data_IF_716066667165
#
_entry.id   IF_716066667165
#
_cell.length_a   1.000
_cell.length_b   1.000
_cell.length_c   1.000
_cell.angle_alpha   90.00
_cell.angle_beta   90.00
_cell.angle_gamma   90.00
#
_symmetry.space_group_name_H-M   'P 1'
#
loop_
_entity.id
_entity.type
_entity.pdbx_description
1 polymer ?
#
# COMPACT_ATOMS: atom_id res chain seq x y z
N UNK A 1 19.19 -7.14 12.18
CA UNK A 1 17.61 -7.21 11.75
C UNK A 1 17.52 -5.20 11.22
N UNK A 2 16.78 -6.20 9.61
CA UNK A 2 16.91 -5.14 8.60
C UNK A 2 16.07 -4.07 9.10
N UNK A 3 15.98 -2.76 9.21
CA UNK A 3 15.45 -1.29 9.48
C UNK A 3 14.69 -1.49 8.29
N UNK A 4 13.23 -2.13 8.06
CA UNK A 4 12.68 -2.01 7.37
C UNK A 4 11.80 -0.88 7.08
N UNK A 5 12.34 0.24 6.75
CA UNK A 5 12.23 2.04 6.22
C UNK A 5 10.38 1.75 6.13
N UNK A 6 9.62 2.56 7.55
CA UNK A 6 8.08 2.45 7.49
C UNK A 6 7.90 3.78 6.21
N UNK A 7 6.97 3.97 5.80
CA UNK A 7 6.61 4.72 4.88
C UNK A 7 5.16 5.22 5.45
N UNK A 8 4.51 6.11 5.27
CA UNK A 8 3.61 6.63 6.07
C UNK A 8 2.16 6.25 4.63
N UNK A 9 1.11 5.68 5.04
CA UNK A 9 0.36 5.76 4.53
C UNK A 9 -0.31 7.27 2.93
N UNK A 10 0.07 8.36 3.91
CA UNK A 10 -0.14 9.39 3.54
C UNK A 10 0.91 9.42 1.83
N UNK A 11 2.31 8.68 2.06
CA UNK A 11 3.15 8.78 0.91
C UNK A 11 3.26 7.36 -0.07
N UNK A 12 1.97 6.73 0.24
CA UNK A 12 1.70 5.90 -0.41
C UNK A 12 1.50 5.93 -1.94
N UNK A 13 0.47 6.96 -2.48
CA UNK A 13 0.13 7.12 -3.39
C UNK A 13 1.50 8.03 -4.28
N UNK A 14 2.84 8.26 -3.59
CA UNK A 14 3.67 8.65 -4.61
C UNK A 14 4.62 7.75 -5.02
N UNK A 15 4.35 6.81 -3.87
CA UNK A 15 5.30 5.44 -4.06
C UNK A 15 4.41 4.91 -5.59
N UNK A 16 3.27 4.75 -5.10
CA UNK A 16 2.41 4.02 -6.52
C UNK A 16 2.89 4.45 -7.93
N UNK A 17 2.78 5.85 -7.62
CA UNK A 17 3.12 6.91 -9.01
C UNK A 17 4.63 7.00 -9.57
N UNK A 18 5.23 6.46 -8.32
CA UNK A 18 7.07 6.30 -8.77
C UNK A 18 7.22 4.86 -9.66
N UNK A 19 6.53 3.87 -8.90
CA UNK A 19 6.12 2.19 -9.59
C UNK A 19 5.81 2.18 -10.28
N UNK A 20 4.29 2.99 -10.61
CA UNK A 20 3.58 2.37 -11.77
C UNK A 20 2.80 3.19 -12.98
N UNK A 21 3.69 4.41 -12.52
CA UNK A 21 3.03 5.85 -13.66
C UNK A 21 1.87 6.12 -13.03
N UNK A 22 1.09 5.72 -12.29
CA UNK A 22 -0.36 6.10 -11.85
C UNK A 22 -0.71 6.70 -10.70
N UNK A 23 -1.17 8.24 -10.57
CA UNK A 23 -1.38 8.55 -9.38
C UNK A 23 -2.71 8.26 -8.94
N UNK A 24 -2.84 7.83 -7.44
CA UNK A 24 -3.77 7.65 -6.64
C UNK A 24 -3.98 8.96 -5.38
N UNK A 25 -5.10 8.52 -5.40
CA UNK A 25 -5.92 9.65 -4.36
C UNK A 25 -5.02 9.28 -2.81
N UNK A 26 -4.77 10.06 -1.79
CA UNK A 26 -4.39 9.21 0.01
C UNK A 26 -5.53 8.85 0.08
N UNK A 27 -6.82 9.23 -0.20
CA UNK A 27 -7.99 8.30 0.30
C UNK A 27 -8.42 6.33 -0.43
N UNK A 28 -7.38 6.38 -1.40
CA UNK A 28 -7.30 5.40 -1.95
C UNK A 28 -6.50 4.47 -1.39
N UNK A 29 -5.49 4.50 -1.10
CA UNK A 29 -4.03 3.88 0.16
C UNK A 29 -5.05 3.65 1.11
N UNK A 30 -5.54 4.57 1.94
CA UNK A 30 -6.10 3.81 3.35
C UNK A 30 -7.41 3.01 3.01
N UNK A 31 -8.02 3.10 2.06
CA UNK A 31 -9.13 1.96 1.20
C UNK A 31 -8.29 0.56 1.17
N UNK A 32 -7.29 0.62 0.48
CA UNK A 32 -6.63 -1.01 0.43
C UNK A 32 -6.31 -1.10 1.68
N UNK A 33 -5.89 -0.43 2.67
CA UNK A 33 -5.25 -1.43 3.89
C UNK A 33 -6.47 -1.65 4.86
N UNK A 34 -7.28 -0.68 4.68
CA UNK A 34 -8.89 -1.32 5.44
C UNK A 34 -9.82 -2.21 4.96
N UNK A 35 -9.87 -1.87 3.56
CA UNK A 35 -11.21 -2.60 2.98
C UNK A 35 -10.24 -3.92 1.57
N UNK A 36 -9.07 -3.18 1.28
CA UNK A 36 -8.61 -4.19 -0.01
C UNK A 36 -9.06 -3.70 -0.85
N UNK A 37 -8.45 -4.37 -2.23
CA UNK A 37 -8.75 -4.07 -3.37
C UNK A 37 -8.65 -5.63 -4.52
N UNK A 38 -9.72 -5.39 -5.24
CA UNK A 38 -9.90 -6.69 -6.16
C UNK A 38 -9.00 -6.85 -7.00
N UNK A 39 -7.95 -8.02 -6.79
CA UNK A 39 -7.29 -8.49 -8.13
C UNK A 39 -7.66 -8.63 -9.85
N UNK A 40 -6.88 -9.09 -10.45
CA UNK A 40 -7.63 -9.73 -11.67
C UNK A 40 -8.14 -10.95 -11.36
N UNK A 41 -7.50 -11.92 -10.51
CA UNK A 41 -8.78 -12.83 -10.28
C UNK A 41 -9.34 -12.97 -8.86
N UNK A 42 -10.22 -11.92 -9.04
CA UNK A 42 -11.24 -11.62 -7.96
C UNK A 42 -10.90 -11.96 -6.37
N UNK A 43 -9.82 -12.03 -6.45
CA UNK A 43 -9.71 -11.90 -4.68
C UNK A 43 -9.55 -10.56 -4.67
N UNK A 44 -9.63 -10.11 -2.71
CA UNK A 44 -9.67 -9.09 -2.21
C UNK A 44 -8.27 -9.04 -1.25
N UNK A 45 -7.34 -8.36 -1.82
CA UNK A 45 -6.00 -8.02 -1.42
C UNK A 45 -5.75 -6.78 -0.63
N UNK A 46 -5.20 -6.89 0.61
CA UNK A 46 -5.21 -6.06 1.15
C UNK A 46 -3.63 -4.90 1.19
N UNK A 47 -3.49 -3.82 1.39
CA UNK A 47 -2.13 -3.12 1.55
C UNK A 47 -1.95 -4.01 2.89
N UNK A 48 -0.35 -4.66 3.46
CA UNK A 48 0.07 -5.41 4.36
C UNK A 48 0.48 -3.21 5.17
N UNK A 49 -0.36 -3.59 6.76
CA UNK A 49 0.82 -2.07 6.57
C UNK A 49 0.26 -2.16 8.77
N UNK A 50 1.42 -1.80 9.58
CA UNK A 50 1.68 -1.75 10.69
C UNK A 50 1.12 -0.13 11.53
N UNK A 51 0.68 -0.56 12.88
CA UNK A 51 -0.26 0.93 13.48
C UNK A 51 1.33 1.02 14.54
N UNK A 52 1.51 2.29 14.34
CA UNK A 52 2.42 2.62 15.47
C UNK A 52 2.20 4.38 15.60
N UNK A 53 2.00 4.66 16.88
CA UNK A 53 1.12 5.95 17.46
C UNK A 53 0.29 6.29 16.89
N UNK A 54 -0.95 6.04 16.90
CA UNK A 54 -2.37 6.11 16.04
C UNK A 54 -2.33 6.12 13.97
N UNK A 55 -0.70 6.50 13.67
CA UNK A 55 -0.67 5.99 12.42
C UNK A 55 -0.37 4.91 11.90
N UNK A 56 -1.14 5.03 10.36
CA UNK A 56 -0.86 3.54 9.60
C UNK A 56 0.50 3.92 8.49
N UNK A 57 1.52 2.88 8.78
CA UNK A 57 2.49 2.32 7.86
C UNK A 57 2.63 1.91 6.92
N UNK A 58 3.48 1.63 6.12
CA UNK A 58 3.50 -0.25 5.56
C UNK A 58 5.12 0.13 4.99
N UNK A 59 5.55 -0.85 4.45
CA UNK A 59 7.18 -0.83 3.63
C UNK A 59 7.26 -0.98 2.18
N UNK A 60 7.88 -0.21 1.16
CA UNK A 60 8.06 -0.68 -0.05
C UNK A 60 7.87 -1.94 -0.25
N UNK A 61 8.29 -3.13 0.09
CA UNK A 61 8.08 -4.10 -0.27
C UNK A 61 6.69 -4.93 -0.48
N UNK A 62 5.89 -4.23 0.74
CA UNK A 62 4.48 -4.64 1.28
C UNK A 62 3.66 -3.71 -0.36
N UNK A 63 3.71 -2.80 -0.48
CA UNK A 63 3.62 -1.76 -1.77
C UNK A 63 3.66 -2.66 -2.75
N UNK A 64 5.18 -3.15 -2.92
CA UNK A 64 5.46 -3.92 -4.14
C UNK A 64 4.61 -4.90 -4.46
N UNK A 65 4.65 -5.76 -3.64
CA UNK A 65 3.82 -7.22 -3.54
C UNK A 65 2.39 -7.04 -3.72
N UNK A 66 1.41 -5.89 -3.22
CA UNK A 66 0.61 -5.41 -2.87
C UNK A 66 0.07 -5.14 -4.40
N UNK A 67 0.86 -4.53 -4.80
CA UNK A 67 0.43 -4.07 -6.80
C UNK A 67 0.93 -5.28 -7.91
N UNK A 68 1.37 -5.88 -7.46
CA UNK A 68 2.22 -7.42 -8.57
C UNK A 68 0.98 -8.56 -7.93
N UNK A 69 0.20 -8.36 -6.91
CA UNK A 69 -1.13 -8.98 -6.92
C UNK A 69 -2.19 -8.63 -7.19
N UNK A 70 -2.15 -7.17 -7.04
CA UNK A 70 -3.86 -6.49 -7.92
C UNK A 70 -3.68 -6.78 -9.62
N UNK A 71 -2.34 -6.33 -10.20
CA UNK A 71 -2.42 -5.93 -11.69
C UNK A 71 -2.68 -4.94 -12.05
#
# INVERSE_FOLDING_TARGET
>A
MNDKKLIPLSAVPSLVAELTGVWRHRATAYRWAKVGCRSLDARMVKLKTEKRMGQLFTTRDAVMEFISEVG
#
